data_IF_633634854603
#
_entry.id   IF_633634854603
#
_cell.length_a   1.000
_cell.length_b   1.000
_cell.length_c   1.000
_cell.angle_alpha   90.00
_cell.angle_beta   90.00
_cell.angle_gamma   90.00
#
_symmetry.space_group_name_H-M   'P 1'
#
loop_
_entity.id
_entity.type
_entity.pdbx_description
1 polymer ?
#
# COMPACT_ATOMS: atom_id res chain seq x y z
N UNK A 1 16.44 3.59 -2.63
CA UNK A 1 16.31 2.96 -1.54
C UNK A 1 15.80 3.76 -0.24
N UNK A 2 14.84 3.64 0.42
CA UNK A 2 14.32 4.25 1.75
C UNK A 2 14.93 3.38 2.62
N UNK A 3 16.02 4.01 2.96
CA UNK A 3 16.80 3.27 3.88
C UNK A 3 16.59 3.00 5.07
N UNK A 4 16.18 1.76 5.44
CA UNK A 4 15.79 1.51 6.61
C UNK A 4 16.45 1.25 7.92
N UNK A 5 17.62 1.34 7.22
CA UNK A 5 19.10 1.54 8.00
C UNK A 5 19.74 2.98 8.05
N UNK A 6 19.17 3.83 7.51
CA UNK A 6 19.03 5.56 7.69
C UNK A 6 18.27 5.83 8.87
N UNK A 7 18.95 6.52 9.52
CA UNK A 7 18.56 7.00 10.92
C UNK A 7 17.57 8.26 10.16
N UNK A 8 17.71 8.61 9.03
CA UNK A 8 16.37 9.93 8.51
C UNK A 8 15.27 9.10 8.27
N UNK A 9 15.15 8.17 8.52
CA UNK A 9 13.60 7.55 8.34
C UNK A 9 12.89 7.31 9.79
N UNK A 10 13.70 7.79 11.03
CA UNK A 10 13.60 7.39 11.77
C UNK A 10 12.98 8.45 12.79
N UNK A 11 12.46 8.73 13.76
CA UNK A 11 11.98 9.76 14.58
C UNK A 11 12.03 9.51 15.93
N UNK A 12 13.33 10.23 16.49
CA UNK A 12 13.78 9.64 17.99
C UNK A 12 13.04 10.67 18.77
N UNK A 13 12.35 10.35 19.68
CA UNK A 13 11.62 10.84 20.78
C UNK A 13 12.24 10.87 21.94
N UNK A 14 12.98 12.26 22.79
CA UNK A 14 13.91 12.05 23.73
C UNK A 14 13.00 11.78 24.95
N UNK A 15 13.46 11.13 25.99
CA UNK A 15 12.76 11.02 27.34
C UNK A 15 12.15 12.36 27.58
N UNK A 16 10.61 12.27 27.92
CA UNK A 16 10.27 13.18 28.94
C UNK A 16 9.53 14.55 27.43
N UNK A 17 9.82 13.73 26.00
CA UNK A 17 9.57 14.91 25.19
C UNK A 17 8.23 14.20 24.41
N UNK A 18 7.23 15.07 23.26
CA UNK A 18 5.93 14.49 22.71
C UNK A 18 6.45 15.32 21.62
N UNK A 19 5.46 14.29 20.34
CA UNK A 19 5.25 14.93 19.17
C UNK A 19 4.08 14.70 19.07
N UNK A 20 3.73 15.80 18.51
CA UNK A 20 2.22 16.43 17.64
C UNK A 20 2.11 16.23 16.32
N UNK A 21 1.02 15.31 15.60
CA UNK A 21 1.04 15.18 14.14
C UNK A 21 -0.35 15.89 13.56
N UNK A 22 -0.58 17.00 12.82
CA UNK A 22 -1.98 17.18 12.30
C UNK A 22 -2.29 16.54 10.68
N UNK A 23 -3.04 15.77 10.62
CA UNK A 23 -3.58 15.38 9.82
C UNK A 23 -4.64 15.87 9.31
N UNK A 24 -4.14 16.79 8.07
CA UNK A 24 -5.18 17.69 7.40
C UNK A 24 -5.75 16.80 5.93
N UNK A 25 -6.72 17.18 5.67
CA UNK A 25 -7.58 16.41 4.50
C UNK A 25 -8.00 14.87 4.36
N UNK A 26 -8.29 14.26 5.52
CA UNK A 26 -8.79 12.98 5.77
C UNK A 26 -9.73 12.48 5.33
N UNK A 27 -10.46 13.16 4.43
CA UNK A 27 -11.48 12.82 3.51
C UNK A 27 -11.46 12.12 1.76
N UNK A 28 -10.29 12.44 1.30
CA UNK A 28 -9.89 11.81 0.29
C UNK A 28 -9.22 10.50 0.63
N UNK A 29 -8.58 10.41 1.78
CA UNK A 29 -7.93 9.08 2.13
C UNK A 29 -8.73 8.07 2.38
N UNK A 30 -9.98 7.93 3.32
CA UNK A 30 -11.39 7.38 3.42
C UNK A 30 -12.70 7.45 2.46
N UNK A 31 -13.37 6.12 2.52
CA UNK A 31 -14.19 6.26 1.51
C UNK A 31 -15.76 6.11 2.60
N UNK A 32 -15.79 8.26 2.71
CA UNK A 32 -16.85 8.71 3.76
C UNK A 32 -18.01 8.49 2.96
N UNK A 33 -17.66 8.59 1.28
CA UNK A 33 -18.88 8.68 0.50
C UNK A 33 -20.14 7.51 0.74
N UNK A 34 -19.54 6.06 0.78
CA UNK A 34 -20.38 4.85 0.81
C UNK A 34 -21.04 4.72 2.40
N UNK A 35 -20.46 5.11 3.35
CA UNK A 35 -20.99 5.35 4.38
C UNK A 35 -21.91 6.39 4.81
N UNK A 36 -22.08 7.31 4.60
CA UNK A 36 -22.35 8.56 5.06
C UNK A 36 -22.21 9.58 5.78
N UNK A 37 -22.78 10.06 6.25
CA UNK A 37 -22.26 11.38 7.39
C UNK A 37 -22.55 9.93 9.10
N UNK A 38 -21.51 10.63 9.74
CA UNK A 38 -21.61 9.54 11.02
C UNK A 38 -19.98 9.93 12.28
N UNK A 39 -20.32 8.75 13.06
CA UNK A 39 -18.70 9.03 13.77
C UNK A 39 -18.12 8.47 13.69
N UNK A 40 -17.27 8.29 12.87
CA UNK A 40 -16.04 7.24 12.41
C UNK A 40 -15.25 7.56 13.79
N UNK A 41 -14.52 5.92 14.15
CA UNK A 41 -13.97 5.84 15.16
C UNK A 41 -12.11 5.66 14.48
N UNK A 42 -10.90 6.08 15.01
CA UNK A 42 -9.65 5.90 14.58
C UNK A 42 -8.90 5.68 15.61
N UNK A 43 -8.57 4.23 15.84
CA UNK A 43 -7.72 3.70 16.42
C UNK A 43 -5.91 4.04 15.61
N UNK A 44 -5.09 4.27 16.59
CA UNK A 44 -3.94 4.87 16.36
C UNK A 44 -3.19 3.38 16.36
N UNK A 45 -1.95 3.00 15.50
CA UNK A 45 -1.33 2.05 15.41
C UNK A 45 -0.28 2.24 16.87
N UNK A 46 -0.69 1.09 17.62
CA UNK A 46 0.28 1.08 18.49
C UNK A 46 1.55 0.09 19.13
N UNK A 47 1.74 -0.49 18.30
CA UNK A 47 2.68 -1.90 18.09
C UNK A 47 3.77 -0.90 17.06
N UNK A 48 4.77 -0.88 18.58
CA UNK A 48 6.08 -0.41 17.98
C UNK A 48 7.47 -1.61 18.07
N UNK A 49 7.97 -1.89 16.90
CA UNK A 49 9.42 -2.51 17.12
C UNK A 49 10.30 -2.39 17.49
N UNK A 50 10.51 -2.27 18.91
CA UNK A 50 12.10 -1.99 19.75
C UNK A 50 13.25 -2.93 19.07
N UNK A 51 12.85 -3.47 18.16
CA UNK A 51 14.29 -4.32 17.82
C UNK A 51 13.86 -5.68 17.16
N UNK A 52 15.12 -6.32 16.12
CA UNK A 52 14.32 -7.43 15.48
C UNK A 52 14.45 -8.54 16.41
N UNK A 53 14.44 -9.22 17.48
CA UNK A 53 14.39 -9.75 18.10
C UNK A 53 13.47 -9.54 19.38
N UNK A 54 13.10 -8.39 19.57
CA UNK A 54 12.44 -8.07 20.41
C UNK A 54 11.03 -8.06 20.85
N UNK A 55 10.23 -8.44 21.58
CA UNK A 55 8.87 -8.00 22.04
C UNK A 55 8.69 -6.77 21.40
N UNK A 56 7.47 -6.78 20.71
CA UNK A 56 6.69 -5.35 20.60
C UNK A 56 6.02 -4.85 21.28
N UNK A 57 6.68 -3.43 21.54
CA UNK A 57 5.86 -2.67 22.46
C UNK A 57 4.51 -2.40 22.10
N UNK A 58 3.35 -2.91 22.94
CA UNK A 58 2.36 -2.41 22.65
C UNK A 58 1.87 -1.08 23.63
N UNK A 59 1.66 -0.09 23.18
CA UNK A 59 1.43 1.41 23.63
C UNK A 59 -0.29 0.93 24.13
N UNK A 60 -0.68 1.47 25.27
CA UNK A 60 -2.15 1.66 25.34
C UNK A 60 -2.64 3.21 24.48
N UNK A 61 -3.57 3.30 23.99
CA UNK A 61 -3.91 4.64 23.37
C UNK A 61 -5.72 4.85 23.08
N UNK A 62 -6.30 5.65 23.54
CA UNK A 62 -7.69 5.78 23.40
C UNK A 62 -8.08 5.83 21.76
N UNK A 63 -8.83 5.57 21.21
CA UNK A 63 -9.73 5.75 19.76
C UNK A 63 -10.04 7.25 19.82
N UNK A 64 -9.61 7.61 18.63
CA UNK A 64 -10.40 9.34 17.91
C UNK A 64 -11.31 9.36 17.48
N UNK A 65 -12.38 9.91 18.09
CA UNK A 65 -13.60 9.53 17.29
C UNK A 65 -14.01 11.33 16.53
N UNK A 66 -14.01 10.48 15.31
CA UNK A 66 -14.31 12.49 14.43
C UNK A 66 -15.57 12.25 13.89
N UNK A 67 -16.57 13.54 13.84
CA UNK A 67 -17.85 13.71 13.59
C UNK A 67 -17.92 13.98 11.94
N UNK A 68 -17.70 13.24 11.50
CA UNK A 68 -18.09 13.45 9.82
C UNK A 68 -20.05 14.03 9.74
N UNK A 69 -20.23 15.62 9.58
CA UNK A 69 -21.29 16.17 9.67
C UNK A 69 -22.11 16.53 7.74
N UNK A 70 -20.93 16.98 7.00
CA UNK A 70 -21.76 16.73 6.00
C UNK A 70 -20.52 16.87 4.83
N UNK A 71 -20.78 17.05 3.44
CA UNK A 71 -19.22 16.69 2.12
C UNK A 71 -18.88 15.12 2.45
N UNK A 72 -19.57 14.15 2.24
CA UNK A 72 -18.88 12.92 2.46
C UNK A 72 -18.55 12.61 0.59
N UNK A 73 -18.67 13.49 -0.55
CA UNK A 73 -18.56 13.53 -1.93
C UNK A 73 -16.79 12.73 -1.64
N UNK A 74 -16.66 11.70 -2.37
CA UNK A 74 -15.45 11.17 -2.81
C UNK A 74 -14.48 12.32 -3.20
N UNK A 75 -13.35 12.67 -3.18
CA UNK A 75 -12.73 13.43 -4.03
C UNK A 75 -11.25 12.94 -4.05
N UNK A 76 -10.67 12.42 -5.35
CA UNK A 76 -9.60 11.79 -5.54
C UNK A 76 -8.30 12.61 -5.17
N UNK A 77 -7.30 12.31 -4.31
CA UNK A 77 -6.27 13.55 -3.51
C UNK A 77 -5.69 13.92 -5.05
N UNK A 78 -5.60 12.55 -6.05
CA UNK A 78 -5.30 13.49 -7.27
C UNK A 78 -6.75 13.27 -8.53
N UNK A 79 -7.24 14.59 -9.09
CA UNK A 79 -8.15 14.49 -9.69
C UNK A 79 -7.96 13.37 -11.09
N UNK A 80 -8.62 12.99 -11.59
CA UNK A 80 -8.58 12.38 -12.28
C UNK A 80 -8.12 10.47 -12.46
N UNK A 81 -8.47 10.34 -11.03
CA UNK A 81 -8.52 9.11 -10.35
C UNK A 81 -9.22 7.82 -10.38
N UNK A 82 -10.22 8.04 -11.89
CA UNK A 82 -11.13 6.80 -11.83
C UNK A 82 -10.69 5.46 -11.67
N UNK A 83 -11.25 4.57 -11.30
CA UNK A 83 -11.24 3.22 -11.49
C UNK A 83 -10.97 2.24 -13.06
N UNK A 84 -9.48 1.94 -12.91
CA UNK A 84 -9.07 1.90 -15.06
C UNK A 84 -7.54 1.02 -14.62
N UNK A 85 -8.00 0.69 -15.76
CA UNK A 85 -6.55 -0.22 -15.50
C UNK A 85 -5.21 0.52 -16.03
N UNK A 86 -4.06 -0.48 -15.79
CA UNK A 86 -3.04 0.36 -15.81
C UNK A 86 -2.29 0.28 -17.33
N UNK A 87 -1.56 1.06 -17.38
CA UNK A 87 -0.18 0.68 -18.42
C UNK A 87 0.52 2.03 -18.56
N UNK A 88 1.79 1.33 -18.29
CA UNK A 88 3.14 1.82 -18.06
C UNK A 88 2.80 3.25 -19.75
N UNK A 89 3.44 4.24 -19.54
CA UNK A 89 3.43 5.17 -20.63
C UNK A 89 4.80 5.60 -20.21
N UNK A 90 6.10 5.71 -20.85
CA UNK A 90 7.36 6.71 -20.87
C UNK A 90 8.00 6.99 -22.14
N UNK A 91 8.27 8.16 -22.12
CA UNK A 91 9.36 8.65 -23.56
C UNK A 91 10.25 7.86 -23.91
N UNK A 92 11.43 7.57 -22.39
CA UNK A 92 12.15 7.21 -22.39
C UNK A 92 12.16 5.54 -22.36
N UNK A 93 12.32 4.72 -23.22
CA UNK A 93 12.05 3.25 -23.44
C UNK A 93 13.13 2.33 -22.40
N UNK A 94 13.84 3.03 -22.18
CA UNK A 94 14.52 1.65 -20.67
C UNK A 94 13.68 1.85 -19.46
N UNK A 95 13.43 2.81 -19.27
CA UNK A 95 12.24 3.05 -18.31
C UNK A 95 11.02 2.77 -18.77
N UNK A 96 10.20 2.97 -19.75
CA UNK A 96 9.13 2.16 -19.81
C UNK A 96 9.11 0.78 -19.78
N UNK A 97 10.15 0.30 -20.06
CA UNK A 97 10.56 -1.48 -20.40
C UNK A 97 10.47 -2.33 -18.69
N UNK A 98 11.36 -1.06 -17.86
CA UNK A 98 11.67 -1.05 -16.57
C UNK A 98 10.08 -1.39 -15.47
N UNK A 99 9.13 -0.51 -16.06
CA UNK A 99 7.52 -0.31 -15.91
C UNK A 99 6.36 -1.29 -15.88
N UNK A 100 7.18 -1.92 -17.40
CA UNK A 100 6.53 -2.99 -18.02
C UNK A 100 6.48 -4.60 -17.24
N UNK A 101 7.91 -4.86 -17.24
CA UNK A 101 8.47 -5.85 -16.30
C UNK A 101 7.72 -5.41 -14.93
N UNK A 102 8.00 -4.18 -14.25
CA UNK A 102 7.38 -5.03 -12.94
C UNK A 102 5.82 -4.81 -13.12
N UNK A 103 5.35 -4.06 -13.69
CA UNK A 103 3.80 -4.62 -13.79
C UNK A 103 3.54 -5.72 -13.70
N UNK A 104 3.87 -6.74 -15.02
CA UNK A 104 3.80 -7.94 -15.19
C UNK A 104 3.78 -8.96 -13.86
N UNK A 105 4.95 -8.56 -13.26
CA UNK A 105 5.62 -9.10 -11.64
C UNK A 105 4.46 -8.77 -10.73
N UNK A 106 3.95 -7.17 -10.71
CA UNK A 106 3.11 -7.18 -9.68
C UNK A 106 1.49 -7.84 -10.26
N UNK A 107 1.39 -8.28 -11.47
CA UNK A 107 0.30 -9.12 -11.48
C UNK A 107 0.56 -10.97 -10.88
N UNK A 108 1.70 -11.14 -11.33
CA UNK A 108 2.16 -12.55 -11.01
C UNK A 108 1.97 -12.59 -9.10
N UNK A 109 2.21 -11.78 -8.29
CA UNK A 109 2.34 -11.56 -7.01
C UNK A 109 1.05 -11.33 -6.86
N UNK A 110 0.23 -10.52 -7.24
CA UNK A 110 -0.82 -10.47 -6.85
C UNK A 110 -1.95 -11.72 -7.34
N UNK A 111 -1.72 -12.29 -8.64
CA UNK A 111 -2.41 -13.85 -8.78
C UNK A 111 -2.12 -15.18 -7.93
N UNK A 112 -0.43 -15.02 -7.29
CA UNK A 112 0.22 -16.20 -6.78
C UNK A 112 -0.70 -15.50 -5.22
N UNK A 113 -1.03 -14.61 -4.70
CA UNK A 113 -1.63 -14.46 -3.26
C UNK A 113 -3.00 -14.74 -3.65
N UNK A 114 -3.89 -14.27 -4.64
CA UNK A 114 -5.19 -14.77 -4.53
C UNK A 114 -5.28 -15.84 -4.43
N UNK A 115 -4.50 -16.75 -5.10
CA UNK A 115 -4.69 -18.56 -4.76
C UNK A 115 -4.26 -18.58 -3.00
N UNK A 116 -3.07 -18.31 -2.82
CA UNK A 116 -2.65 -18.48 -1.09
C UNK A 116 -3.74 -18.14 -0.55
N UNK A 117 -4.83 -17.02 -0.77
CA UNK A 117 -5.83 -16.87 0.38
C UNK A 117 -6.77 -17.72 -0.16
N UNK A 118 -7.09 -18.04 -0.99
CA UNK A 118 -8.06 -19.47 -0.81
C UNK A 118 -7.62 -21.17 -0.57
N UNK A 119 -6.44 -21.32 -0.89
CA UNK A 119 -5.65 -22.52 -0.48
C UNK A 119 -5.57 -22.92 0.82
N UNK A 120 -4.90 -21.62 1.32
CA UNK A 120 -4.57 -21.43 2.84
C UNK A 120 -5.30 -20.08 3.45
N UNK A 121 -6.81 -20.86 3.74
CA UNK A 121 -7.87 -19.38 4.38
C UNK A 121 -7.28 -18.80 5.79
N UNK A 122 -6.51 -19.90 6.40
CA UNK A 122 -5.88 -20.07 7.60
C UNK A 122 -4.48 -19.49 8.48
N UNK A 123 -3.52 -19.28 7.37
CA UNK A 123 -2.32 -19.44 7.47
C UNK A 123 -1.83 -18.11 7.92
N UNK A 124 -0.51 -18.46 8.66
CA UNK A 124 -0.10 -17.41 9.36
C UNK A 124 0.04 -16.42 9.01
N UNK A 125 0.48 -16.11 7.63
CA UNK A 125 0.64 -15.27 6.63
C UNK A 125 -0.48 -14.08 6.52
N UNK A 126 -1.83 -15.01 6.06
CA UNK A 126 -3.31 -14.29 5.96
C UNK A 126 -3.44 -13.86 7.30
N UNK A 127 -3.35 -14.02 8.75
CA UNK A 127 -3.72 -13.44 9.92
C UNK A 127 -2.40 -12.29 10.35
N UNK A 128 -1.10 -12.21 9.80
CA UNK A 128 -0.35 -11.35 9.78
C UNK A 128 -0.56 -10.12 9.19
N UNK A 129 -1.26 -10.46 8.03
CA UNK A 129 -0.94 -9.22 6.75
C UNK A 129 -2.63 -8.73 6.90
N UNK A 130 -3.36 -9.44 7.60
CA UNK A 130 -5.05 -9.40 7.17
C UNK A 130 -5.57 -9.18 8.01
N UNK A 131 -5.64 -9.57 9.23
CA UNK A 131 -5.89 -9.45 10.76
C UNK A 131 -7.54 -9.82 10.44
N UNK A 132 -7.67 -10.72 9.69
CA UNK A 132 -9.24 -11.52 10.04
C UNK A 132 -9.98 -10.57 8.89
N UNK A 133 -9.80 -9.59 8.25
CA UNK A 133 -10.39 -9.08 6.91
C UNK A 133 -11.61 -10.04 6.09
N UNK A 134 -11.99 -9.69 5.14
CA UNK A 134 -13.14 -10.45 4.86
C UNK A 134 -11.82 -11.24 3.47
N UNK A 135 -11.98 -12.73 3.59
CA UNK A 135 -11.38 -13.30 2.56
C UNK A 135 -11.77 -12.96 0.90
N UNK A 136 -13.06 -12.60 0.78
CA UNK A 136 -13.55 -12.38 -0.23
C UNK A 136 -13.35 -11.33 -0.98
N UNK A 137 -13.64 -10.63 -0.39
CA UNK A 137 -12.70 -9.05 -0.55
C UNK A 137 -11.40 -8.90 -1.12
N UNK A 138 -10.19 -9.48 0.02
CA UNK A 138 -8.84 -9.35 -0.33
C UNK A 138 -8.56 -10.41 -1.63
N UNK A 139 -9.70 -11.78 -1.73
CA UNK A 139 -9.24 -12.06 -3.10
C UNK A 139 -9.53 -11.52 -4.13
N UNK A 140 -10.80 -10.97 -4.22
CA UNK A 140 -11.27 -10.19 -5.31
C UNK A 140 -10.39 -9.11 -5.79
N UNK A 141 -9.82 -8.44 -4.34
CA UNK A 141 -8.93 -7.11 -5.11
C UNK A 141 -7.68 -7.61 -5.16
N UNK A 142 -7.46 -9.26 -5.63
CA UNK A 142 -5.79 -9.31 -5.34
C UNK A 142 -6.43 -10.15 -7.14
N UNK A 143 -7.56 -10.53 -7.37
CA UNK A 143 -7.43 -10.89 -8.38
C UNK A 143 -7.71 -10.15 -9.69
N UNK A 144 -8.67 -8.79 -9.51
CA UNK A 144 -8.77 -7.46 -10.43
C UNK A 144 -7.02 -7.29 -10.68
N UNK A 145 -5.78 -7.41 -9.82
CA UNK A 145 -4.63 -6.61 -9.81
C UNK A 145 -4.21 -7.80 -10.94
N UNK A 146 -3.82 -9.10 -10.24
CA UNK A 146 -4.09 -9.97 -11.35
C UNK A 146 -4.14 -9.62 -13.25
N UNK A 147 -5.63 -10.01 -12.74
CA UNK A 147 -6.37 -9.52 -14.29
C UNK A 147 -6.28 -8.13 -14.87
N UNK A 148 -5.32 -6.91 -14.80
CA UNK A 148 -4.97 -5.85 -15.27
C UNK A 148 -4.15 -5.94 -16.70
N UNK A 149 -4.73 -6.75 -17.32
CA UNK A 149 -4.02 -7.16 -18.91
C UNK A 149 -4.45 -5.81 -19.51
N UNK A 150 -3.51 -5.40 -20.63
CA UNK A 150 -3.41 -4.45 -21.61
C UNK A 150 -4.31 -4.80 -22.55
N UNK A 151 -4.93 -5.81 -22.63
CA UNK A 151 -6.31 -6.56 -23.42
C UNK A 151 -7.56 -5.59 -23.23
N UNK A 152 -7.47 -5.49 -21.57
CA UNK A 152 -8.84 -5.20 -20.99
C UNK A 152 -9.79 -3.96 -20.63
N UNK A 153 -9.43 -2.38 -21.92
CA UNK A 153 -10.09 -1.80 -21.93
C UNK A 153 -9.15 -0.38 -21.63
N UNK A 154 -10.02 0.64 -21.14
CA UNK A 154 -9.47 2.26 -20.90
C UNK A 154 -8.79 2.29 -20.09
N UNK A 155 -7.63 2.62 -20.13
CA UNK A 155 -6.14 2.93 -19.70
C UNK A 155 -5.81 4.61 -18.92
N UNK A 156 -4.93 4.24 -17.71
CA UNK A 156 -4.02 5.26 -17.45
C UNK A 156 -2.78 5.28 -17.45
N UNK A 157 -1.93 6.08 -17.44
CA UNK A 157 -0.51 6.07 -17.24
C UNK A 157 -0.15 5.76 -15.51
N UNK A 158 0.92 4.39 -15.69
CA UNK A 158 0.78 4.73 -14.33
C UNK A 158 2.13 5.76 -13.81
N UNK A 159 2.56 6.79 -12.53
CA UNK A 159 3.18 7.57 -12.25
C UNK A 159 4.14 7.12 -11.62
N UNK A 160 5.05 6.82 -11.87
CA UNK A 160 6.50 6.49 -10.56
C UNK A 160 7.49 8.01 -10.53
N UNK A 161 7.90 8.40 -9.36
CA UNK A 161 9.28 8.88 -9.29
C UNK A 161 9.98 8.18 -9.98
N UNK A 162 11.65 9.11 -10.29
CA UNK A 162 12.44 9.10 -10.52
C UNK A 162 13.48 7.95 -9.62
N UNK A 163 13.20 7.95 -8.37
CA UNK A 163 13.45 7.31 -7.39
C UNK A 163 13.37 4.97 -7.12
N UNK A 164 12.49 5.26 -8.23
CA UNK A 164 12.03 3.98 -8.58
C UNK A 164 12.84 3.28 -9.86
N UNK A 165 13.28 4.59 -10.82
CA UNK A 165 14.26 3.62 -11.44
C UNK A 165 15.61 3.26 -11.07
N UNK A 166 16.27 4.40 -10.14
CA UNK A 166 17.39 4.33 -9.62
C UNK A 166 17.74 3.12 -8.37
N UNK A 167 16.81 3.33 -7.55
CA UNK A 167 16.44 3.33 -6.47
C UNK A 167 15.95 2.43 -5.57
N UNK A 168 15.07 1.48 -6.26
CA UNK A 168 14.24 0.06 -6.07
C UNK A 168 14.77 -1.04 -6.32
N UNK A 169 14.93 -2.16 -5.79
CA UNK A 169 15.55 -3.34 -5.93
C UNK A 169 14.78 -4.29 -6.82
N UNK A 170 15.32 -4.88 -8.04
CA UNK A 170 14.93 -5.58 -9.30
C UNK A 170 14.34 -6.62 -8.64
N UNK A 171 13.82 -7.57 -9.37
CA UNK A 171 12.58 -8.30 -8.78
C UNK A 171 13.04 -9.57 -8.65
N UNK A 172 14.03 -9.88 -9.07
CA UNK A 172 14.80 -11.64 -8.78
C UNK A 172 16.08 -11.23 -7.07
N UNK A 173 16.00 -9.96 -6.61
CA UNK A 173 16.95 -9.47 -5.58
C UNK A 173 16.38 -9.51 -4.25
N UNK A 174 15.38 -9.95 -4.24
CA UNK A 174 14.67 -9.94 -2.34
C UNK A 174 14.98 -11.17 -1.66
N UNK A 175 14.81 -12.55 -2.81
CA UNK A 175 15.54 -13.84 -1.92
C UNK A 175 16.83 -14.19 -2.26
N UNK A 176 17.79 -13.18 -2.26
CA UNK A 176 19.33 -12.90 -3.05
C UNK A 176 20.24 -12.39 -1.70
N UNK A 177 19.26 -11.06 -1.63
CA UNK A 177 19.67 -10.12 -0.81
C UNK A 177 19.96 -10.32 0.43
N UNK A 178 21.26 -9.42 1.63
CA UNK A 178 20.70 -9.55 3.12
C UNK A 178 19.32 -8.63 2.94
N UNK A 179 18.28 -8.60 4.73
CA UNK A 179 17.64 -8.52 4.81
C UNK A 179 17.03 -6.61 4.67
N UNK A 180 18.31 -6.04 4.33
CA UNK A 180 18.59 -4.73 3.92
C UNK A 180 18.26 -4.08 3.23
N UNK A 181 18.34 -5.09 1.50
CA UNK A 181 17.72 -4.21 0.08
C UNK A 181 16.48 -4.62 0.57
N UNK A 182 15.71 -3.56 1.06
CA UNK A 182 14.54 -2.88 1.24
C UNK A 182 13.31 -3.65 0.32
N UNK A 183 12.55 -4.20 1.26
CA UNK A 183 10.93 -4.80 1.41
C UNK A 183 10.12 -4.69 0.32
N UNK A 184 10.18 -3.70 -0.42
CA UNK A 184 9.91 -3.43 -1.85
C UNK A 184 10.59 -3.70 -3.56
N UNK A 185 10.50 -4.80 -3.98
CA UNK A 185 10.85 -4.70 -5.25
C UNK A 185 10.10 -3.83 -6.03
N UNK A 186 10.66 -3.51 -7.21
CA UNK A 186 9.79 -2.41 -8.47
C UNK A 186 8.20 -2.97 -8.95
N UNK A 187 8.29 -4.57 -8.72
CA UNK A 187 6.91 -5.26 -8.80
C UNK A 187 6.15 -5.00 -7.25
N UNK A 188 6.79 -4.85 -6.16
CA UNK A 188 5.91 -4.59 -4.75
C UNK A 188 5.36 -3.73 -5.16
N UNK A 189 6.21 -2.83 -5.05
CA UNK A 189 6.12 -1.35 -5.23
C UNK A 189 4.79 -0.64 -6.48
N UNK A 190 4.94 -1.23 -7.48
CA UNK A 190 3.78 -1.73 -8.21
C UNK A 190 2.22 -2.50 -7.85
N UNK A 191 2.77 -3.27 -7.39
CA UNK A 191 1.46 -3.78 -6.35
C UNK A 191 0.79 -3.31 -5.84
N UNK A 192 1.17 -2.30 -4.91
CA UNK A 192 1.24 -1.43 -3.61
C UNK A 192 0.23 -0.62 -4.43
N UNK A 193 0.93 -0.06 -5.74
CA UNK A 193 -0.03 1.69 -6.38
C UNK A 193 -0.89 1.38 -7.18
N UNK A 194 -0.78 -0.04 -7.53
CA UNK A 194 -2.27 -0.42 -8.66
C UNK A 194 -3.31 -1.09 -7.77
N UNK A 195 -3.08 -1.21 -6.45
CA UNK A 195 -4.32 -1.47 -5.61
C UNK A 195 -4.60 -0.40 -5.30
N UNK A 196 -4.20 0.96 -4.69
CA UNK A 196 -4.71 1.88 -4.74
C UNK A 196 -5.39 2.81 -5.60
N UNK A 197 -5.04 2.20 -6.69
CA UNK A 197 -5.89 2.41 -8.29
C UNK A 197 -7.21 1.66 -8.39
N UNK A 198 -7.07 0.84 -8.54
CA UNK A 198 -7.97 0.17 -9.07
C UNK A 198 -8.99 -0.34 -7.46
N UNK A 199 -9.07 -0.19 -6.17
CA UNK A 199 -9.64 0.24 -5.05
C UNK A 199 -10.38 1.36 -4.39
N UNK A 200 -9.94 2.54 -5.40
CA UNK A 200 -10.80 3.49 -5.05
C UNK A 200 -9.39 4.27 -4.15
N UNK A 201 -8.60 3.86 -3.48
CA UNK A 201 -8.03 4.86 -2.35
C UNK A 201 -7.79 4.61 -1.40
N UNK A 202 -7.51 3.22 -0.90
CA UNK A 202 -6.77 2.24 0.21
C UNK A 202 -5.39 1.95 0.43
N UNK A 203 -4.92 3.47 0.37
CA UNK A 203 -3.12 3.45 0.44
C UNK A 203 -2.89 2.88 1.87
N UNK A 204 -2.43 1.14 1.97
CA UNK A 204 -1.59 0.82 2.81
C UNK A 204 0.38 0.80 3.10
N UNK A 205 0.60 2.29 3.29
CA UNK A 205 2.17 2.49 3.35
C UNK A 205 2.70 1.20 4.34
N UNK A 206 3.53 0.49 4.17
CA UNK A 206 4.54 -0.34 4.80
C UNK A 206 5.88 0.74 5.13
#
# INVERSE_FOLDING_TARGET
TLDLSADAIYMTIPAGSSIAVNHTALGPLYDFATFGTGTFSFAPVTTFQTGPDHAPLQVATDAVAVQVTHDVAKRALVPGLERRLSTPTCADSRRLQILTDSLSYARSLAGGAATDIRSHPNGPEYTSYFAGNSQDDIWFNMDRIAGDLASSGTRRCIYTCDYFFTSVGSTPGICTGGYDVTQSSRGGVLLHEVRAHMCGGICFLI
#
